data_IF_832405284659
#
_entry.id   IF_832405284659
#
_cell.length_a   1.000
_cell.length_b   1.000
_cell.length_c   1.000
_cell.angle_alpha   90.00
_cell.angle_beta   90.00
_cell.angle_gamma   90.00
#
_symmetry.space_group_name_H-M   'P 1'
#
loop_
_entity.id
_entity.type
_entity.pdbx_description
1 polymer ?
#
# COMPACT_ATOMS: atom_id res chain seq x y z
N UNK A 1 66.17 -4.70 -0.87
CA UNK A 1 65.45 -5.10 0.65
C UNK A 1 63.82 -3.98 1.00
N UNK A 2 63.36 -5.29 0.52
CA UNK A 2 62.37 -5.99 2.00
C UNK A 2 61.52 -4.78 2.45
N UNK A 3 60.32 -4.97 3.17
CA UNK A 3 59.22 -6.02 2.94
C UNK A 3 57.80 -5.85 2.46
N UNK A 4 57.33 -6.55 1.92
CA UNK A 4 56.11 -6.97 1.57
C UNK A 4 55.00 -7.01 2.98
N UNK A 5 53.89 -6.18 3.09
CA UNK A 5 52.63 -6.20 4.50
C UNK A 5 51.33 -6.67 3.69
N UNK A 6 51.46 -8.01 4.42
CA UNK A 6 50.15 -9.27 4.09
C UNK A 6 49.13 -8.65 5.31
N UNK A 7 48.27 -8.73 5.31
CA UNK A 7 47.53 -8.02 6.41
C UNK A 7 46.04 -9.10 6.08
N UNK A 8 45.85 -10.18 7.26
CA UNK A 8 44.85 -11.31 7.21
C UNK A 8 43.37 -11.01 6.81
N UNK A 9 42.86 -11.98 6.09
CA UNK A 9 41.71 -12.22 6.02
C UNK A 9 40.81 -12.95 7.01
N UNK A 10 39.63 -12.29 7.78
CA UNK A 10 39.22 -13.14 8.78
C UNK A 10 37.68 -13.69 8.26
N UNK A 11 38.00 -14.41 8.02
CA UNK A 11 36.58 -15.05 7.46
C UNK A 11 35.35 -15.71 8.91
N UNK A 12 34.65 -14.17 9.20
CA UNK A 12 33.58 -15.21 10.46
C UNK A 12 32.81 -15.93 10.07
N UNK A 13 33.39 -17.15 10.52
CA UNK A 13 32.31 -18.21 10.63
C UNK A 13 31.05 -18.62 11.41
N UNK A 14 29.59 -17.49 11.17
CA UNK A 14 28.28 -17.96 11.37
C UNK A 14 28.02 -18.74 11.35
N UNK A 15 27.80 -19.57 12.69
CA UNK A 15 27.37 -21.01 13.26
C UNK A 15 25.95 -21.32 12.57
N UNK A 16 25.83 -22.33 11.66
CA UNK A 16 24.18 -22.83 11.10
C UNK A 16 24.15 -23.36 12.29
N UNK A 17 22.57 -22.17 13.23
CA UNK A 17 22.03 -22.65 13.96
C UNK A 17 21.16 -23.70 13.58
N UNK A 18 20.75 -24.92 13.82
CA UNK A 18 20.29 -25.80 12.82
C UNK A 18 18.89 -26.37 14.07
N UNK A 19 17.81 -25.43 13.69
CA UNK A 19 16.39 -25.94 14.43
C UNK A 19 16.17 -27.57 13.84
N UNK A 20 15.79 -27.87 15.02
CA UNK A 20 15.15 -29.27 14.59
C UNK A 20 14.02 -29.32 14.66
N UNK A 21 12.56 -29.65 13.99
CA UNK A 21 11.71 -29.88 14.46
C UNK A 21 11.38 -31.32 15.22
N UNK A 22 10.72 -30.56 16.28
CA UNK A 22 10.55 -31.78 17.02
C UNK A 22 8.64 -31.51 17.42
N UNK A 23 8.01 -32.18 17.11
CA UNK A 23 6.58 -32.70 17.79
C UNK A 23 5.88 -32.91 16.42
N UNK A 24 5.52 -34.64 16.14
CA UNK A 24 4.31 -34.92 15.62
C UNK A 24 2.84 -34.53 16.59
N UNK A 25 1.87 -34.05 15.63
CA UNK A 25 0.57 -33.78 15.92
C UNK A 25 0.24 -35.18 16.05
N UNK A 26 -0.74 -35.57 17.44
CA UNK A 26 -1.69 -36.54 17.56
C UNK A 26 -3.13 -36.40 16.36
N UNK A 27 -3.25 -37.52 15.88
CA UNK A 27 -4.32 -37.94 15.41
C UNK A 27 -5.69 -36.95 15.81
N UNK A 28 -5.94 -35.67 15.12
CA UNK A 28 -6.89 -35.07 14.88
C UNK A 28 -8.31 -35.80 14.15
N UNK A 29 -9.46 -35.47 15.16
CA UNK A 29 -10.55 -35.92 14.69
C UNK A 29 -11.06 -35.24 13.79
N UNK A 30 -11.51 -36.09 12.32
CA UNK A 30 -11.40 -35.68 11.51
C UNK A 30 -13.12 -34.58 11.50
N UNK A 31 -12.97 -33.11 11.42
CA UNK A 31 -13.77 -32.12 11.58
C UNK A 31 -13.86 -31.95 9.71
N UNK A 32 -15.31 -31.68 9.20
CA UNK A 32 -15.55 -31.65 7.53
C UNK A 32 -14.77 -30.43 6.89
N UNK A 33 -13.77 -30.75 6.04
CA UNK A 33 -13.27 -29.60 5.20
C UNK A 33 -13.79 -28.45 5.13
N UNK A 34 -12.98 -27.84 5.44
CA UNK A 34 -13.57 -25.95 5.34
C UNK A 34 -14.07 -25.52 4.46
N UNK A 35 -14.77 -24.89 4.24
CA UNK A 35 -15.66 -24.64 2.88
C UNK A 35 -15.09 -23.81 1.87
N UNK A 36 -14.28 -24.87 1.01
CA UNK A 36 -13.80 -24.18 -0.23
C UNK A 36 -13.52 -22.63 -0.10
N UNK A 37 -11.94 -22.42 -0.22
CA UNK A 37 -11.75 -21.29 0.28
C UNK A 37 -12.20 -20.70 -0.86
N UNK A 38 -12.75 -19.57 -0.56
CA UNK A 38 -13.21 -18.44 -1.94
C UNK A 38 -11.82 -18.44 -2.27
N UNK A 39 -11.99 -18.88 -3.84
CA UNK A 39 -10.97 -18.26 -4.81
C UNK A 39 -10.49 -17.20 -4.61
N UNK A 40 -9.46 -16.22 -4.21
CA UNK A 40 -9.24 -14.65 -4.48
C UNK A 40 -9.46 -14.43 -5.80
N UNK A 41 -10.74 -13.59 -5.82
CA UNK A 41 -10.93 -13.01 -6.47
C UNK A 41 -10.67 -12.09 -6.93
N UNK A 42 -9.61 -12.57 -8.55
CA UNK A 42 -8.43 -12.49 -9.31
C UNK A 42 -7.98 -11.19 -8.35
N UNK A 43 -7.00 -11.16 -7.19
CA UNK A 43 -5.60 -9.63 -7.06
C UNK A 43 -6.19 -9.27 -8.60
N UNK A 44 -5.87 -8.07 -8.95
CA UNK A 44 -5.86 -7.79 -10.17
C UNK A 44 -4.11 -7.49 -9.87
N UNK A 45 -3.15 -8.20 -10.62
CA UNK A 45 -1.90 -8.45 -10.53
C UNK A 45 -1.63 -6.85 -10.39
N UNK A 46 -1.00 -6.40 -9.09
CA UNK A 46 -0.69 -5.23 -9.07
C UNK A 46 0.49 -5.02 -10.12
N UNK A 47 0.68 -4.03 -10.59
CA UNK A 47 1.48 -3.99 -11.60
C UNK A 47 2.80 -2.96 -10.82
N UNK A 48 3.92 -3.86 -10.72
CA UNK A 48 5.36 -3.25 -10.03
C UNK A 48 6.08 -2.16 -10.69
N UNK A 49 6.31 -3.01 -12.29
CA UNK A 49 7.33 -2.28 -13.29
C UNK A 49 6.63 -1.07 -13.32
N UNK A 50 5.24 -0.68 -13.42
CA UNK A 50 5.28 1.06 -14.02
C UNK A 50 5.20 1.72 -12.50
N UNK A 51 5.07 3.21 -12.80
CA UNK A 51 4.73 4.38 -11.89
C UNK A 51 4.05 5.54 -12.54
N UNK A 52 3.04 5.92 -12.38
CA UNK A 52 2.63 6.48 -12.55
C UNK A 52 2.81 8.28 -11.58
N UNK A 53 3.23 9.34 -12.37
CA UNK A 53 3.69 10.73 -11.28
C UNK A 53 2.46 11.39 -11.43
N UNK A 54 2.20 12.32 -10.51
CA UNK A 54 1.24 13.26 -10.74
C UNK A 54 1.27 14.58 -10.28
N UNK A 55 1.18 15.81 -10.03
CA UNK A 55 1.20 17.30 -9.47
C UNK A 55 0.12 17.57 -8.84
N UNK A 56 -1.14 17.14 -9.35
CA UNK A 56 -2.47 17.86 -9.02
C UNK A 56 -3.24 16.46 -8.05
N UNK A 57 -3.90 16.76 -6.97
CA UNK A 57 -4.98 15.93 -6.59
C UNK A 57 -5.99 15.49 -6.70
N UNK A 58 -6.67 15.73 -7.59
CA UNK A 58 -7.57 15.35 -8.23
C UNK A 58 -8.01 13.94 -8.86
N UNK A 59 -9.01 13.25 -8.37
CA UNK A 59 -9.49 12.36 -9.03
C UNK A 59 -9.31 12.18 -11.07
N UNK A 60 -9.92 13.62 -11.60
CA UNK A 60 -9.99 13.39 -13.34
C UNK A 60 -8.38 13.29 -13.80
N UNK A 61 -7.78 14.33 -12.96
CA UNK A 61 -6.63 14.75 -13.36
C UNK A 61 -5.58 13.38 -13.36
N UNK A 62 -5.18 12.49 -12.15
CA UNK A 62 -5.13 11.01 -11.98
C UNK A 62 -5.61 10.04 -13.00
N UNK A 63 -6.92 9.82 -13.82
CA UNK A 63 -7.57 9.17 -14.43
C UNK A 63 -7.03 9.40 -15.70
N UNK A 64 -6.59 10.70 -15.97
CA UNK A 64 -6.29 10.95 -17.59
C UNK A 64 -4.78 9.96 -17.74
N UNK A 65 -4.12 10.40 -16.55
CA UNK A 65 -2.61 9.77 -16.51
C UNK A 65 -2.00 8.40 -16.48
N UNK A 66 -3.37 7.88 -15.54
CA UNK A 66 -2.86 6.74 -14.92
C UNK A 66 -3.97 5.35 -14.82
N UNK A 67 -3.63 4.24 -14.94
CA UNK A 67 -4.14 2.99 -15.30
C UNK A 67 -4.45 2.32 -13.89
N UNK A 68 -5.64 2.12 -13.09
CA UNK A 68 -6.12 1.15 -12.29
C UNK A 68 -4.53 -0.14 -11.90
N UNK A 69 -4.24 -0.49 -11.11
CA UNK A 69 -3.45 -1.34 -10.01
C UNK A 69 -1.88 -1.31 -10.10
N UNK A 70 -1.50 -0.23 -11.09
CA UNK A 70 -0.51 0.59 -10.71
C UNK A 70 0.26 1.10 -9.84
N UNK A 71 1.30 1.59 -9.36
CA UNK A 71 1.72 2.87 -8.44
C UNK A 71 1.84 3.76 -8.96
N UNK A 72 1.07 4.73 -7.86
CA UNK A 72 1.02 6.23 -8.62
C UNK A 72 2.01 6.88 -7.44
N UNK A 73 2.21 8.36 -7.71
CA UNK A 73 2.91 9.26 -6.57
C UNK A 73 2.27 10.38 -6.93
N UNK A 74 2.37 10.90 -6.10
CA UNK A 74 1.73 12.40 -5.82
C UNK A 74 2.86 13.32 -5.40
N UNK A 75 3.58 14.14 -6.05
CA UNK A 75 4.57 15.22 -6.29
C UNK A 75 4.02 16.35 -5.89
N UNK A 76 3.73 17.37 -5.58
CA UNK A 76 3.04 18.53 -5.36
C UNK A 76 4.10 19.89 -5.92
N UNK A 77 3.47 21.00 -6.89
CA UNK A 77 4.66 21.22 -7.37
C UNK A 77 5.09 22.86 -6.29
N UNK A 78 4.61 22.69 -5.37
CA UNK A 78 4.74 23.25 -4.76
C UNK A 78 4.50 23.23 -2.79
N UNK A 79 4.91 23.66 -1.80
CA UNK A 79 4.85 22.68 -0.20
C UNK A 79 4.25 23.78 0.34
N UNK A 80 3.60 23.26 1.64
CA UNK A 80 2.49 24.31 2.52
C UNK A 80 1.81 24.10 2.57
N UNK A 81 0.82 22.89 1.67
CA UNK A 81 -0.30 22.08 2.44
C UNK A 81 -0.21 20.40 2.55
N UNK A 82 -0.15 20.51 3.77
CA UNK A 82 0.85 19.28 4.53
C UNK A 82 -0.66 18.25 4.40
N UNK A 83 -2.23 18.52 3.89
CA UNK A 83 -2.97 17.83 3.95
C UNK A 83 -3.24 17.36 2.36
N UNK A 84 -2.68 17.81 1.20
CA UNK A 84 -2.85 17.52 -0.04
C UNK A 84 -2.35 15.64 -0.31
N UNK A 85 -1.33 15.25 0.47
CA UNK A 85 -1.07 14.14 0.39
C UNK A 85 -1.72 13.41 0.90
N UNK A 86 -2.51 13.99 1.92
CA UNK A 86 -3.80 12.28 2.41
C UNK A 86 -5.00 12.62 1.39
N UNK A 87 -5.23 13.78 1.03
CA UNK A 87 -6.49 14.35 0.35
C UNK A 87 -6.52 13.34 -1.32
N UNK A 88 -4.92 13.27 -1.54
CA UNK A 88 -5.02 12.40 -2.86
C UNK A 88 -4.87 10.83 -2.37
N UNK A 89 -4.47 10.22 -1.12
CA UNK A 89 -4.86 9.18 -1.29
C UNK A 89 -5.97 9.07 -0.44
N UNK A 90 -6.97 9.49 -0.10
CA UNK A 90 -8.43 9.33 0.10
C UNK A 90 -9.15 9.19 -1.38
N UNK A 91 -8.71 9.49 -2.40
CA UNK A 91 -9.18 10.20 -3.81
C UNK A 91 -9.17 9.18 -4.93
N UNK A 92 -7.79 8.55 -4.57
CA UNK A 92 -6.86 8.19 -5.84
C UNK A 92 -6.76 6.38 -5.32
N UNK A 93 -6.14 5.89 -4.24
CA UNK A 93 -5.67 5.05 -3.42
C UNK A 93 -6.80 4.09 -3.30
N UNK A 94 -6.10 2.60 -3.54
CA UNK A 94 -6.43 1.48 -2.54
C UNK A 94 -5.72 1.71 -1.45
N UNK A 95 -6.83 1.88 -0.49
CA UNK A 95 -6.25 1.84 1.13
C UNK A 95 -6.30 0.38 1.51
N UNK A 96 -6.55 -0.51 0.67
CA UNK A 96 -6.50 -2.34 1.09
C UNK A 96 -4.90 -2.54 1.43
N UNK A 97 -4.57 -1.59 0.49
CA UNK A 97 -2.98 -1.96 0.18
C UNK A 97 -2.36 -0.86 1.22
N UNK A 98 -0.74 -0.89 1.64
CA UNK A 98 0.26 -0.02 1.79
C UNK A 98 0.14 1.29 1.23
N UNK A 99 -0.21 2.83 1.93
CA UNK A 99 0.17 3.87 2.00
C UNK A 99 2.01 4.17 2.01
N UNK A 100 2.18 4.79 1.59
CA UNK A 100 3.55 5.61 1.92
C UNK A 100 3.35 7.01 1.42
N UNK A 101 3.72 7.35 3.35
CA UNK A 101 3.63 9.02 2.87
C UNK A 101 4.09 9.63 3.73
N UNK A 102 4.80 11.15 3.34
CA UNK A 102 5.38 11.98 3.83
C UNK A 102 4.52 13.53 4.21
N UNK A 103 4.80 14.09 4.53
CA UNK A 103 4.84 15.60 4.64
C UNK A 103 4.51 16.29 2.98
N UNK A 104 5.25 15.92 2.16
CA UNK A 104 5.35 16.68 1.02
C UNK A 104 4.87 15.70 -0.22
N UNK A 105 4.96 14.34 -0.27
CA UNK A 105 4.32 13.07 -1.28
C UNK A 105 3.89 12.21 -0.76
N UNK A 106 3.16 11.57 -1.48
CA UNK A 106 2.35 9.81 -1.05
C UNK A 106 2.28 9.30 -2.40
N UNK A 107 2.70 8.30 -2.11
CA UNK A 107 2.59 6.68 -2.85
C UNK A 107 1.28 5.55 -2.56
N UNK A 108 1.18 4.83 -3.46
CA UNK A 108 0.13 3.81 -3.09
C UNK A 108 -0.04 3.66 -4.68
N UNK A 109 -0.81 1.91 -4.60
CA UNK A 109 -1.93 1.51 -5.46
C UNK A 109 -2.74 2.20 -6.48
N UNK A 110 -2.66 2.36 -7.61
CA UNK A 110 -4.11 3.90 -7.72
C UNK A 110 -5.73 2.92 -7.93
N UNK A 111 -6.43 3.20 -7.54
CA UNK A 111 -7.67 2.75 -6.95
C UNK A 111 -8.79 4.02 -6.86
N UNK A 112 -8.92 4.87 -7.95
CA UNK A 112 -9.86 5.94 -7.83
C UNK A 112 -10.92 5.61 -7.47
N UNK A 113 -11.55 6.03 -6.53
CA UNK A 113 -12.93 6.72 -6.34
C UNK A 113 -13.81 6.47 -7.60
N UNK A 114 -14.99 5.71 -7.43
CA UNK A 114 -16.16 6.07 -8.95
C UNK A 114 -16.79 6.81 -7.91
N UNK A 115 -16.62 8.00 -9.03
CA UNK A 115 -17.51 9.14 -8.66
C UNK A 115 -19.06 9.38 -10.19
N UNK A 116 -19.96 8.68 -9.33
CA UNK A 116 -21.13 8.88 -9.88
C UNK A 116 -21.52 10.14 -10.45
N UNK A 117 -22.13 10.48 -11.39
CA UNK A 117 -22.83 11.63 -12.13
C UNK A 117 -23.14 12.27 -11.04
N UNK A 118 -23.64 13.56 -10.45
CA UNK A 118 -24.28 14.45 -9.22
C UNK A 118 -25.75 13.98 -9.49
N UNK A 119 -26.32 13.79 -10.30
CA UNK A 119 -27.60 13.27 -10.29
C UNK A 119 -27.91 12.16 -9.93
N UNK A 120 -27.05 10.99 -9.58
CA UNK A 120 -27.35 9.92 -8.87
C UNK A 120 -26.98 9.80 -7.49
N UNK A 121 -26.77 11.24 -6.79
CA UNK A 121 -26.27 11.04 -5.27
C UNK A 121 -27.03 11.21 -4.35
N UNK A 122 -27.47 9.98 -3.41
CA UNK A 122 -28.84 10.72 -2.39
C UNK A 122 -27.86 12.13 -2.20
N UNK A 123 -29.04 13.22 -1.25
CA UNK A 123 -28.80 14.14 -0.92
C UNK A 123 -27.81 14.41 0.32
N UNK A 124 -27.11 15.24 0.39
CA UNK A 124 -25.85 14.64 1.36
C UNK A 124 -26.58 15.13 2.91
N UNK A 125 -26.43 14.10 3.87
CA UNK A 125 -27.32 14.87 4.97
C UNK A 125 -27.45 16.29 5.09
N UNK A 126 -28.05 16.91 5.88
CA UNK A 126 -27.91 18.45 5.83
C UNK A 126 -26.74 18.71 7.22
N UNK A 127 -26.13 19.47 7.50
CA UNK A 127 -25.35 19.90 8.44
C UNK A 127 -25.70 19.29 9.70
N UNK A 128 -25.11 18.32 10.27
CA UNK A 128 -25.11 17.63 11.38
C UNK A 128 -24.71 18.55 12.61
N UNK A 129 -26.20 19.00 12.91
CA UNK A 129 -26.17 19.88 14.29
C UNK A 129 -25.84 19.37 15.27
N UNK A 130 -24.41 19.05 15.43
CA UNK A 130 -23.49 18.87 16.99
C UNK A 130 -24.23 19.56 17.92
N UNK A 131 -24.10 18.71 18.80
CA UNK A 131 -25.05 18.98 19.93
C UNK A 131 -23.75 19.81 20.50
N UNK A 132 -24.43 20.84 21.36
CA UNK A 132 -23.02 21.39 22.50
C UNK A 132 -22.86 20.30 23.66
N UNK A 133 -21.25 20.05 23.50
CA UNK A 133 -20.48 19.44 24.52
C UNK A 133 -20.28 19.81 25.69
N UNK A 134 -21.10 19.07 26.76
CA UNK A 134 -21.13 19.81 28.60
C UNK A 134 -19.92 19.94 28.60
#
# INVERSE_FOLDING_TARGET
MSKSGIASIVVSAFLIGACAPSTSPAPEPALDPPPEAASPAAEEMIDQENLCEVSRWQHDVAKEYCEPGQKVVYLPESFGNEQLPILFAAVNCDLRYSVALTKGAVTCIYAPINVEPENSAPPLPGPVVVPPQP
#
